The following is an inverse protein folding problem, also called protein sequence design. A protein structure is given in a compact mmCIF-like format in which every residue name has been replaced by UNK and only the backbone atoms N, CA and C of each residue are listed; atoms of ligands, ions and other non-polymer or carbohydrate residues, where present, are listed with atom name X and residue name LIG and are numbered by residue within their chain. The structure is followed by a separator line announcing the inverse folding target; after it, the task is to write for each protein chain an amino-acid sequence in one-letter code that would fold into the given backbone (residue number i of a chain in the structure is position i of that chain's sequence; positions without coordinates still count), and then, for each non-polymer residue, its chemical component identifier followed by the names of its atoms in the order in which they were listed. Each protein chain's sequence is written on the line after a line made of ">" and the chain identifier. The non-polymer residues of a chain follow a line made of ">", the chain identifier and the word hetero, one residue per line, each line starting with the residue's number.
data_IF_971554031268
#
_entry.id   IF_971554031268
#
_cell.length_a   1.000
_cell.length_b   1.000
_cell.length_c   1.000
_cell.angle_alpha   90.00
_cell.angle_beta   90.00
_cell.angle_gamma   90.00
#
_symmetry.space_group_name_H-M   'P 1'
#
loop_
_entity.id
_entity.type
_entity.pdbx_description
1 polymer ?
#
# COMPACT_ATOMS: atom_id res chain seq x y z
N UNK A 1 -20.50 26.20 -40.89
CA UNK A 1 -20.73 27.23 -40.02
C UNK A 1 -21.64 26.16 -38.19
N UNK A 2 -20.08 25.80 -37.38
CA UNK A 2 -21.10 25.63 -36.07
C UNK A 2 -21.18 27.21 -35.51
N UNK A 3 -22.38 27.34 -34.96
CA UNK A 3 -22.89 28.39 -34.47
C UNK A 3 -22.13 28.50 -32.65
N UNK A 4 -21.92 29.57 -32.89
CA UNK A 4 -20.98 30.49 -31.30
C UNK A 4 -22.02 29.62 -30.17
N UNK A 5 -23.40 29.62 -30.09
CA UNK A 5 -23.89 28.93 -29.12
C UNK A 5 -23.79 27.01 -28.90
N UNK A 6 -23.53 26.69 -29.99
CA UNK A 6 -22.74 25.02 -29.76
C UNK A 6 -21.65 25.18 -29.51
N UNK A 7 -20.75 25.88 -29.78
CA UNK A 7 -19.22 25.79 -29.06
C UNK A 7 -19.41 26.33 -27.66
N UNK A 8 -20.36 26.92 -27.43
CA UNK A 8 -20.53 27.31 -25.60
C UNK A 8 -20.80 26.00 -25.43
N UNK A 9 -21.84 25.51 -25.62
CA UNK A 9 -22.78 24.53 -25.28
C UNK A 9 -21.56 23.02 -25.09
N UNK A 10 -20.55 23.00 -26.24
CA UNK A 10 -19.53 22.12 -26.03
C UNK A 10 -18.50 22.38 -24.87
N UNK A 11 -17.87 24.05 -24.79
CA UNK A 11 -16.98 24.08 -23.52
C UNK A 11 -17.55 24.16 -22.16
N UNK A 12 -18.77 24.23 -21.96
CA UNK A 12 -19.56 24.18 -21.10
C UNK A 12 -19.55 22.60 -20.20
N UNK A 13 -19.81 21.88 -21.68
CA UNK A 13 -19.85 20.34 -21.66
C UNK A 13 -18.92 19.82 -20.99
N UNK A 14 -17.56 20.19 -21.48
CA UNK A 14 -15.95 19.79 -21.64
C UNK A 14 -16.00 20.49 -20.10
N UNK A 15 -16.53 21.50 -19.65
CA UNK A 15 -15.75 22.06 -18.51
C UNK A 15 -16.75 21.01 -17.08
N UNK A 16 -17.65 20.86 -17.42
CA UNK A 16 -18.37 19.80 -16.47
C UNK A 16 -17.66 18.52 -16.62
N UNK A 17 -17.11 18.01 -17.88
CA UNK A 17 -16.53 16.53 -17.82
C UNK A 17 -15.06 16.44 -17.45
N UNK A 18 -14.56 18.12 -16.57
CA UNK A 18 -13.66 18.32 -15.86
C UNK A 18 -13.77 18.72 -14.50
N UNK A 19 -14.97 17.88 -13.91
CA UNK A 19 -15.14 17.44 -12.30
C UNK A 19 -15.96 16.16 -11.67
N UNK A 20 -15.06 15.43 -12.13
CA UNK A 20 -14.71 14.51 -11.39
C UNK A 20 -13.43 14.25 -10.92
N UNK A 21 -12.73 15.98 -9.85
CA UNK A 21 -12.11 15.50 -9.09
C UNK A 21 -12.48 14.13 -8.36
N UNK A 22 -11.64 12.93 -8.03
CA UNK A 22 -11.75 11.84 -7.13
C UNK A 22 -11.67 12.68 -5.62
N UNK A 23 -12.83 13.05 -5.19
CA UNK A 23 -13.16 13.31 -3.74
C UNK A 23 -12.70 12.41 -2.91
N UNK A 24 -11.14 11.99 -2.62
CA UNK A 24 -10.77 11.53 -1.81
C UNK A 24 -11.42 11.67 -0.17
N UNK A 25 -12.52 10.56 0.11
CA UNK A 25 -12.67 11.21 1.65
C UNK A 25 -11.35 10.64 2.68
N UNK A 26 -11.32 12.12 3.09
CA UNK A 26 -10.00 12.57 4.10
C UNK A 26 -9.70 11.31 4.50
N UNK A 27 -10.91 10.18 5.37
CA UNK A 27 -10.81 9.27 6.26
C UNK A 27 -11.50 7.70 5.12
N UNK A 28 -11.56 7.55 4.08
CA UNK A 28 -12.33 6.44 2.95
C UNK A 28 -11.80 5.93 1.95
N UNK A 29 -12.53 5.02 1.99
CA UNK A 29 -11.63 3.81 0.78
C UNK A 29 -12.01 5.10 -0.95
N UNK A 30 -11.04 5.13 -1.67
CA UNK A 30 -11.42 5.99 -2.88
C UNK A 30 -12.78 4.96 -3.68
N UNK A 31 -13.49 6.15 -4.43
CA UNK A 31 -14.52 5.37 -5.20
C UNK A 31 -13.51 4.65 -6.40
N UNK A 32 -14.61 3.65 -6.81
CA UNK A 32 -14.23 2.81 -7.48
C UNK A 32 -13.62 1.78 -7.73
N UNK A 33 -12.94 2.04 -6.35
CA UNK A 33 -11.50 0.70 -6.04
C UNK A 33 -12.49 -0.57 -5.39
N UNK A 34 -11.73 -1.76 -6.10
CA UNK A 34 -12.50 -2.57 -4.92
C UNK A 34 -11.97 -3.00 -3.21
N UNK A 35 -12.55 -2.74 -1.99
CA UNK A 35 -11.84 -2.94 -1.28
C UNK A 35 -12.32 -4.18 0.08
N UNK A 36 -11.25 -4.50 0.64
CA UNK A 36 -10.89 -5.58 2.09
C UNK A 36 -11.14 -4.64 3.33
N UNK A 37 -12.07 -5.33 3.50
CA UNK A 37 -11.99 -5.11 5.12
C UNK A 37 -12.55 -3.31 5.31
N UNK A 38 -12.52 -2.62 4.39
CA UNK A 38 -12.71 -1.36 4.30
C UNK A 38 -11.56 -0.60 4.64
N UNK A 39 -10.21 -1.17 4.78
CA UNK A 39 -9.16 -0.71 5.25
C UNK A 39 -8.03 -0.74 4.23
N UNK A 40 -8.06 -1.50 2.88
CA UNK A 40 -7.62 -1.81 1.84
C UNK A 40 -7.70 -1.55 0.81
N UNK A 41 -7.56 -0.77 0.08
CA UNK A 41 -8.15 -0.70 -1.54
C UNK A 41 -7.60 -0.96 -2.58
N UNK A 42 -8.01 -2.19 -3.76
CA UNK A 42 -7.14 -2.36 -4.84
C UNK A 42 -8.01 -1.99 -6.19
N UNK A 43 -7.02 -2.23 -7.43
CA UNK A 43 -7.73 -1.37 -8.68
C UNK A 43 -6.63 -2.33 -9.56
N UNK A 44 -7.30 -2.75 -10.77
CA UNK A 44 -6.48 -3.43 -11.88
C UNK A 44 -6.26 -2.14 -12.88
N UNK A 45 -5.36 -2.27 -13.38
CA UNK A 45 -5.37 -1.50 -14.88
C UNK A 45 -4.87 -2.16 -15.83
N UNK A 46 -5.47 -2.28 -16.80
CA UNK A 46 -5.40 -2.98 -18.25
C UNK A 46 -3.70 -2.22 -19.05
N UNK A 47 -3.67 -1.14 -19.05
CA UNK A 47 -2.69 -0.50 -19.47
C UNK A 47 -1.01 -1.41 -19.35
N UNK A 48 -0.86 -1.53 -20.27
CA UNK A 48 0.35 -2.73 -20.04
C UNK A 48 1.54 -1.49 -19.71
N UNK A 49 2.28 -2.08 -19.02
CA UNK A 49 3.69 -1.48 -18.26
C UNK A 49 4.79 -1.97 -17.83
N UNK A 50 6.17 -1.61 -17.92
CA UNK A 50 6.96 -2.31 -17.22
C UNK A 50 6.34 -2.26 -15.97
N UNK A 51 7.03 -3.63 -15.31
CA UNK A 51 6.82 -3.06 -13.34
C UNK A 51 7.50 -1.90 -12.56
N UNK A 52 8.20 -1.52 -13.33
CA UNK A 52 9.13 -0.23 -12.46
C UNK A 52 8.04 1.54 -12.70
N UNK A 53 7.59 1.23 -14.11
CA UNK A 53 6.86 2.17 -14.73
C UNK A 53 5.12 1.86 -13.79
N UNK A 54 4.70 1.00 -13.76
CA UNK A 54 3.71 0.62 -13.11
C UNK A 54 3.52 0.43 -11.35
N UNK A 55 4.38 0.88 -10.86
CA UNK A 55 4.94 0.74 -9.69
C UNK A 55 4.64 2.30 -9.20
N UNK A 56 5.86 3.02 -10.27
CA UNK A 56 5.67 4.69 -10.29
C UNK A 56 4.13 5.46 -10.55
N UNK A 57 3.37 4.50 -11.50
CA UNK A 57 2.29 4.86 -11.34
C UNK A 57 0.99 4.77 -10.25
N UNK A 58 1.64 2.97 -9.82
CA UNK A 58 0.52 3.40 -8.35
C UNK A 58 1.13 4.25 -7.06
N UNK A 59 2.30 4.44 -7.19
CA UNK A 59 2.71 5.72 -6.23
C UNK A 59 1.82 7.14 -6.77
N UNK A 60 1.76 7.29 -8.05
CA UNK A 60 1.37 8.52 -8.46
C UNK A 60 -0.30 8.39 -7.80
N UNK A 61 -1.06 6.94 -7.75
CA UNK A 61 -2.37 6.79 -7.15
C UNK A 61 -2.46 6.48 -5.93
N UNK A 62 -1.39 7.13 -5.11
CA UNK A 62 -1.16 7.27 -3.41
C UNK A 62 -1.12 5.66 -2.76
N UNK A 63 -0.57 4.75 -3.78
CA UNK A 63 -0.35 3.23 -3.65
C UNK A 63 0.98 3.08 -3.96
N UNK A 64 1.30 1.65 -4.08
CA UNK A 64 2.10 0.98 -4.75
C UNK A 64 1.79 -0.50 -5.70
N UNK A 65 2.46 -1.13 -6.52
CA UNK A 65 1.91 -2.34 -7.16
C UNK A 65 1.70 -2.97 -5.74
N UNK A 66 0.99 -4.02 -6.03
CA UNK A 66 0.07 -5.29 -5.39
C UNK A 66 1.19 -6.21 -4.92
N UNK A 67 1.35 -5.75 -2.87
CA UNK A 67 2.09 -6.83 -2.38
C UNK A 67 0.59 -7.64 -1.64
N UNK A 68 1.31 -8.85 -1.33
CA UNK A 68 0.25 -9.74 -0.65
C UNK A 68 0.74 -10.24 0.93
N UNK A 69 -0.24 -9.89 2.01
CA UNK A 69 0.29 -9.46 3.07
C UNK A 69 -0.18 -10.86 4.39
N UNK A 70 -1.50 -11.04 4.27
CA UNK A 70 -2.44 -12.58 4.41
C UNK A 70 -2.91 -13.63 3.59
N UNK A 71 -3.14 -14.39 4.37
CA UNK A 71 -4.21 -15.58 3.01
C UNK A 71 -5.69 -14.94 2.72
N UNK A 72 -6.41 -14.34 3.72
CA UNK A 72 -7.29 -13.35 3.32
C UNK A 72 -7.30 -12.57 2.28
N UNK A 73 -6.03 -11.75 2.38
CA UNK A 73 -6.11 -10.69 1.35
C UNK A 73 -5.88 -11.91 -0.17
N UNK A 74 -4.75 -12.61 -0.03
CA UNK A 74 -4.61 -13.50 -1.52
C UNK A 74 -5.96 -13.59 -2.03
N UNK A 75 -6.92 -14.94 -1.38
CA UNK A 75 -7.84 -15.38 -1.44
C UNK A 75 -8.78 -13.89 -1.96
N UNK A 76 -8.53 -12.65 -1.63
CA UNK A 76 -9.69 -11.50 -2.36
C UNK A 76 -9.08 -11.03 -3.76
N UNK A 77 -8.00 -11.26 -3.56
CA UNK A 77 -6.96 -10.59 -5.10
C UNK A 77 -7.65 -11.59 -5.77
N UNK A 78 -7.53 -13.15 -5.46
CA UNK A 78 -7.65 -14.33 -6.73
C UNK A 78 -8.96 -14.06 -7.09
N UNK A 79 -10.26 -13.70 -6.04
CA UNK A 79 -11.06 -13.43 -6.94
C UNK A 79 -11.40 -12.80 -7.18
N UNK A 80 -10.50 -11.32 -7.13
CA UNK A 80 -10.78 -9.75 -7.88
C UNK A 80 -9.89 -10.26 -9.14
N UNK A 81 -9.11 -10.89 -9.34
CA UNK A 81 -8.34 -11.15 -10.63
C UNK A 81 -9.23 -11.71 -11.30
N UNK A 82 -10.13 -13.09 -10.70
CA UNK A 82 -10.85 -13.89 -11.41
C UNK A 82 -12.28 -13.50 -12.10
N UNK A 83 -12.66 -12.42 -11.58
CA UNK A 83 -13.81 -11.68 -11.66
C UNK A 83 -13.81 -10.18 -12.34
N UNK A 84 -12.30 -10.04 -12.60
CA UNK A 84 -12.08 -8.50 -13.01
C UNK A 84 -11.43 -8.75 -14.43
N UNK A 85 -10.71 -9.86 -14.73
CA UNK A 85 -10.37 -10.34 -16.08
C UNK A 85 -11.29 -10.92 -16.94
N UNK A 86 -11.41 -10.65 -18.27
CA UNK A 86 -12.50 -11.77 -19.09
C UNK A 86 -11.30 -13.16 -19.22
N UNK A 87 -12.12 -14.22 -19.12
CA UNK A 87 -11.51 -15.33 -18.19
C UNK A 87 -10.39 -16.10 -19.00
N UNK A 88 -10.63 -15.80 -20.82
CA UNK A 88 -10.51 -16.13 -21.90
C UNK A 88 -8.95 -15.99 -22.01
N UNK A 89 -8.57 -15.06 -21.38
CA UNK A 89 -6.99 -14.48 -21.86
C UNK A 89 -6.14 -14.78 -20.62
N UNK A 90 -5.12 -15.71 -20.90
CA UNK A 90 -4.28 -16.23 -19.83
C UNK A 90 -3.61 -14.63 -19.26
N UNK A 91 -4.11 -14.06 -19.14
CA UNK A 91 -3.20 -12.41 -18.47
C UNK A 91 -2.49 -12.45 -17.61
N UNK A 92 -1.41 -12.07 -17.60
CA UNK A 92 -0.39 -12.25 -16.59
C UNK A 92 -0.62 -10.76 -16.01
N UNK A 93 -0.57 -10.41 -14.92
CA UNK A 93 -0.27 -9.42 -14.28
C UNK A 93 0.93 -9.28 -13.37
N UNK A 94 1.61 -7.60 -13.40
CA UNK A 94 2.09 -7.38 -12.61
C UNK A 94 1.76 -7.44 -11.14
N UNK A 95 2.40 -7.80 -10.07
CA UNK A 95 2.35 -7.38 -8.99
C UNK A 95 3.49 -7.22 -8.23
N UNK A 96 4.32 -6.89 -7.23
CA UNK A 96 5.11 -5.75 -6.64
C UNK A 96 6.20 -6.43 -5.95
N UNK A 97 6.58 -7.61 -7.13
CA UNK A 97 7.60 -8.38 -6.44
C UNK A 97 8.60 -8.59 -7.40
N UNK A 98 10.03 -8.63 -6.38
CA UNK A 98 11.29 -8.70 -7.60
C UNK A 98 12.67 -9.11 -7.19
N UNK A 99 13.21 -9.91 -7.87
CA UNK A 99 14.56 -10.65 -7.18
C UNK A 99 15.38 -10.05 -8.21
N UNK A 100 16.01 -8.45 -7.37
CA UNK A 100 17.22 -8.33 -7.76
C UNK A 100 18.61 -8.97 -7.77
N UNK A 101 19.53 -8.53 -8.75
CA UNK A 101 20.77 -9.60 -8.56
C UNK A 101 21.96 -9.19 -7.39
N UNK A 102 21.70 -7.92 -7.27
CA UNK A 102 22.56 -7.23 -6.13
C UNK A 102 22.51 -7.61 -4.91
N UNK A 103 21.51 -8.11 -4.74
CA UNK A 103 21.11 -8.71 -3.15
C UNK A 103 20.47 -10.39 -3.16
N UNK A 104 21.44 -11.62 -4.22
CA UNK A 104 21.50 -12.67 -4.27
C UNK A 104 20.23 -13.19 -4.59
N UNK A 105 19.36 -12.71 -5.69
CA UNK A 105 18.12 -13.06 -6.12
C UNK A 105 16.87 -13.61 -5.46
N UNK A 106 16.58 -13.20 -4.29
CA UNK A 106 15.81 -13.40 -2.85
C UNK A 106 14.91 -12.25 -3.57
N UNK A 107 13.25 -12.51 -3.28
CA UNK A 107 12.32 -11.69 -3.85
C UNK A 107 11.97 -10.77 -2.76
N UNK A 108 11.66 -9.72 -2.82
CA UNK A 108 11.26 -8.73 -2.42
C UNK A 108 10.27 -7.77 -2.66
N UNK A 109 9.44 -7.17 -2.21
CA UNK A 109 8.48 -6.37 -2.13
C UNK A 109 8.89 -4.89 -2.75
N UNK A 110 7.76 -4.31 -3.54
CA UNK A 110 8.82 -2.91 -3.51
C UNK A 110 8.22 -1.98 -2.93
N UNK A 111 7.21 -2.07 -2.16
CA UNK A 111 6.73 -1.39 -0.88
C UNK A 111 7.45 -1.33 0.33
N UNK A 112 8.70 -2.23 0.38
CA UNK A 112 9.47 -2.25 1.28
C UNK A 112 8.42 -3.47 2.71
N UNK A 113 7.72 -3.83 2.30
CA UNK A 113 7.18 -5.22 3.18
C UNK A 113 8.00 -6.19 3.50
N UNK A 114 8.46 -6.44 4.42
CA UNK A 114 9.35 -7.29 4.90
C UNK A 114 8.52 -8.82 5.47
N UNK A 115 7.08 -8.97 4.67
CA UNK A 115 6.41 -10.42 4.78
C UNK A 115 6.27 -10.59 3.55
N UNK A 116 7.33 -12.25 3.74
CA UNK A 116 6.89 -12.82 1.97
C UNK A 116 6.16 -14.14 2.49
N UNK A 117 4.61 -14.13 2.74
CA UNK A 117 4.05 -15.65 3.14
C UNK A 117 3.87 -16.28 1.57
N UNK A 118 4.20 -15.80 0.83
CA UNK A 118 4.52 -16.67 -0.26
C UNK A 118 6.34 -17.09 -0.77
N UNK A 119 6.89 -16.83 0.31
CA UNK A 119 8.34 -17.60 0.15
C UNK A 119 8.35 -19.01 -0.09
N UNK A 120 7.51 -20.00 0.47
CA UNK A 120 7.69 -21.58 0.23
C UNK A 120 7.08 -22.14 -1.51
N UNK A 121 6.11 -20.65 -2.20
CA UNK A 121 5.73 -20.86 -3.08
C UNK A 121 6.03 -20.50 -4.46
N UNK A 122 6.91 -19.26 -3.83
CA UNK A 122 8.13 -18.65 -5.70
C UNK A 122 8.92 -19.22 -5.92
N UNK A 123 9.34 -19.27 -7.20
CA UNK A 123 10.48 -19.86 -8.46
C UNK A 123 11.88 -19.06 -7.72
N UNK A 124 12.60 -20.28 -7.59
CA UNK A 124 13.43 -19.68 -7.64
C UNK A 124 14.67 -19.11 -8.97
N UNK A 125 15.44 -17.93 -8.96
CA UNK A 125 15.68 -17.24 -9.75
C UNK A 125 17.62 -17.12 -9.76
N UNK A 126 17.88 -17.24 -10.91
CA UNK A 126 18.87 -16.87 -10.77
C UNK A 126 19.82 -15.44 -11.67
N UNK A 127 18.58 -14.86 -12.66
CA UNK A 127 18.54 -13.56 -12.90
C UNK A 127 17.90 -12.34 -12.19
N UNK A 128 17.78 -11.06 -12.75
CA UNK A 128 17.17 -10.39 -12.06
C UNK A 128 15.57 -10.13 -12.58
N UNK A 129 14.66 -10.65 -12.09
CA UNK A 129 13.00 -11.18 -12.44
C UNK A 129 12.39 -10.38 -11.39
N UNK A 130 11.46 -10.23 -12.16
CA UNK A 130 10.13 -9.32 -11.99
C UNK A 130 8.39 -10.32 -11.64
N UNK A 131 8.39 -10.15 -10.68
CA UNK A 131 6.98 -11.10 -10.55
C UNK A 131 5.99 -11.28 -10.94
N UNK A 132 4.80 -11.61 -11.83
CA UNK A 132 3.63 -11.57 -12.29
C UNK A 132 2.82 -12.79 -11.78
N UNK A 133 1.77 -12.34 -11.51
CA UNK A 133 0.41 -13.42 -11.45
C UNK A 133 -0.47 -13.92 -12.56
N UNK A 134 -0.50 -14.87 -12.33
CA UNK A 134 -1.17 -15.26 -13.48
C UNK A 134 -2.03 -17.00 -13.33
N UNK A 135 -3.31 -16.75 -13.92
CA UNK A 135 -4.32 -17.62 -13.88
C UNK A 135 -4.21 -18.61 -14.33
N UNK A 136 -3.99 -20.14 -14.02
CA UNK A 136 -4.19 -21.11 -14.48
C UNK A 136 -5.21 -22.20 -14.02
N UNK A 137 -6.24 -22.69 -14.67
CA UNK A 137 -7.04 -23.87 -14.53
C UNK A 137 -8.09 -23.10 -12.96
N UNK A 138 -8.37 -22.01 -13.01
CA UNK A 138 -9.00 -21.06 -11.78
C UNK A 138 -7.70 -21.20 -10.80
N UNK A 139 -7.09 -21.31 -10.90
CA UNK A 139 -5.99 -20.68 -9.55
C UNK A 139 -4.71 -19.64 -9.95
N UNK A 140 -4.29 -18.98 -9.00
CA UNK A 140 -3.79 -17.81 -9.02
C UNK A 140 -1.42 -18.76 -8.87
N UNK A 141 -1.26 -18.38 -9.94
CA UNK A 141 0.50 -18.88 -9.99
C UNK A 141 1.25 -17.80 -10.02
N UNK A 142 2.46 -17.74 -9.69
CA UNK A 142 3.35 -16.58 -9.62
C UNK A 142 4.71 -16.90 -10.42
N UNK A 143 4.45 -16.48 -11.65
CA UNK A 143 5.82 -16.59 -12.84
C UNK A 143 6.74 -15.75 -12.61
N UNK A 144 8.04 -15.92 -12.74
CA UNK A 144 9.04 -14.99 -12.95
C UNK A 144 9.18 -14.49 -14.36
N UNK A 145 9.13 -12.76 -14.79
CA UNK A 145 9.71 -12.42 -15.78
C UNK A 145 10.35 -11.50 -16.11
N UNK A 146 10.47 -11.31 -17.00
CA UNK A 146 11.59 -10.16 -17.22
C UNK A 146 10.83 -8.60 -17.17
N UNK A 147 11.89 -7.66 -16.61
CA UNK A 147 10.59 -6.61 -16.05
C UNK A 147 10.89 -5.60 -16.99
N UNK A 148 11.29 -5.67 -18.20
CA UNK A 148 11.03 -4.26 -19.56
C UNK A 148 9.49 -5.14 -19.86
N UNK A 149 9.26 -6.65 -20.11
CA UNK A 149 8.16 -6.84 -20.58
C UNK A 149 6.94 -5.85 -19.83
N UNK A 150 5.92 -5.35 -20.61
CA UNK A 150 4.67 -4.69 -20.60
C UNK A 150 3.17 -5.42 -20.42
N UNK A 151 2.93 -5.40 -19.37
CA UNK A 151 1.83 -6.13 -18.62
C UNK A 151 0.75 -4.81 -17.67
N UNK A 152 -0.69 -5.63 -18.00
CA UNK A 152 -1.18 -4.85 -17.22
C UNK A 152 -0.83 -5.19 -15.31
N UNK A 153 -1.60 -4.24 -14.40
CA UNK A 153 -0.99 -4.44 -13.29
C UNK A 153 -2.06 -4.15 -11.90
N UNK A 154 -1.67 -4.40 -10.61
CA UNK A 154 -2.82 -4.23 -10.12
C UNK A 154 -1.83 -3.02 -8.93
N UNK A 155 -2.71 -2.19 -8.53
CA UNK A 155 -2.30 -0.90 -7.58
C UNK A 155 -2.85 -1.32 -6.12
N UNK A 156 -2.32 -1.23 -5.49
CA UNK A 156 -2.80 -1.43 -3.72
C UNK A 156 -2.78 -0.29 -3.13
N UNK A 157 -3.64 0.20 -2.33
CA UNK A 157 -3.22 1.62 -1.41
C UNK A 157 -4.52 1.52 -0.35
N UNK A 158 -3.61 1.95 0.89
CA UNK A 158 -4.97 2.06 2.63
C UNK A 158 -6.04 3.37 1.95
N UNK A 159 -6.98 2.68 2.60
CA UNK A 159 -8.22 3.62 2.92
C UNK A 159 -8.03 4.42 3.75
N UNK A 160 -7.50 4.58 5.07
CA UNK A 160 -7.21 5.43 6.11
C UNK A 160 -5.79 5.12 6.49
N UNK A 161 -5.44 6.58 7.06
CA UNK A 161 -4.27 7.11 7.59
C UNK A 161 -3.88 6.76 8.84
N UNK A 162 -2.34 6.20 8.51
CA UNK A 162 -2.18 5.80 10.51
C UNK A 162 -1.07 6.23 10.42
N UNK A 163 -1.35 6.51 11.96
CA UNK A 163 -0.05 7.92 12.53
C UNK A 163 1.15 7.15 13.12
N UNK A 164 2.54 7.71 12.97
CA UNK A 164 3.33 7.61 14.00
C UNK A 164 3.17 8.36 14.98
N UNK A 165 3.46 7.36 16.43
CA UNK A 165 3.50 8.23 17.42
C UNK A 165 4.53 8.80 18.16
N UNK A 166 5.27 9.25 17.64
CA UNK A 166 6.25 9.78 18.58
C UNK A 166 7.82 10.10 17.45
N UNK A 167 8.94 11.10 17.91
CA UNK A 167 10.22 10.40 17.13
C UNK A 167 10.77 9.32 17.07
N UNK A 168 11.80 9.09 15.75
CA UNK A 168 12.11 7.58 15.93
C UNK A 168 13.42 7.67 16.69
N UNK A 169 13.58 8.29 17.32
CA UNK A 169 14.78 8.57 18.36
C UNK A 169 14.75 8.48 20.24
N UNK A 170 13.42 8.79 19.90
CA UNK A 170 12.88 8.97 21.86
C UNK A 170 12.42 7.71 22.66
N UNK A 171 13.36 7.87 24.04
CA UNK A 171 13.15 6.75 24.76
C UNK A 171 11.71 6.42 25.57
N UNK A 172 10.91 5.59 24.69
CA UNK A 172 9.36 6.20 24.98
C UNK A 172 9.08 5.50 26.01
N UNK A 173 8.34 5.92 27.26
CA UNK A 173 7.45 5.65 28.24
C UNK A 173 6.16 5.67 27.82
N UNK A 174 5.37 4.32 27.49
CA UNK A 174 4.38 3.64 26.86
C UNK A 174 3.20 4.22 27.94
N UNK A 175 3.62 4.37 29.69
CA UNK A 175 3.28 4.84 30.74
C UNK A 175 3.03 6.29 30.51
N UNK A 176 3.59 7.06 29.87
CA UNK A 176 3.20 8.84 29.80
C UNK A 176 2.65 9.06 28.57
N UNK A 177 1.85 10.20 28.84
CA UNK A 177 1.17 11.16 27.68
C UNK A 177 1.56 11.25 26.19
N UNK A 178 1.55 10.82 25.03
CA UNK A 178 2.22 11.34 24.26
C UNK A 178 2.12 13.02 23.79
N UNK A 179 2.78 13.64 23.97
CA UNK A 179 3.02 14.80 23.42
C UNK A 179 3.67 14.94 22.17
N UNK A 180 4.11 14.66 21.11
CA UNK A 180 4.91 14.84 20.22
C UNK A 180 4.02 13.89 19.08
N UNK A 181 4.13 14.35 17.86
CA UNK A 181 3.90 13.63 16.46
C UNK A 181 5.02 14.10 15.45
N UNK A 182 5.49 13.16 14.59
CA UNK A 182 6.32 13.56 13.36
C UNK A 182 5.80 12.64 12.39
N UNK A 183 5.18 13.66 11.42
CA UNK A 183 5.17 13.53 9.97
C UNK A 183 6.69 13.10 8.91
N UNK A 184 6.49 11.38 9.28
CA UNK A 184 7.58 10.51 8.90
C UNK A 184 7.52 10.55 7.25
N UNK A 185 8.33 11.79 6.89
CA UNK A 185 8.97 11.86 4.89
C UNK A 185 9.97 11.18 5.45
N UNK A 186 10.25 9.81 5.13
CA UNK A 186 11.08 8.71 4.96
C UNK A 186 11.58 9.54 3.33
N UNK A 187 12.56 10.57 3.17
CA UNK A 187 13.41 10.60 2.09
C UNK A 187 13.88 9.68 1.20
N UNK A 188 13.68 8.58 1.91
CA UNK A 188 14.83 7.17 1.44
C UNK A 188 14.45 5.69 1.32
N UNK A 189 12.78 5.81 1.60
CA UNK A 189 11.69 4.53 1.23
C UNK A 189 10.87 5.64 0.81
N UNK A 190 9.92 4.51 0.00
CA UNK A 190 8.66 4.55 -1.06
C UNK A 190 7.91 4.51 0.14
N UNK A 191 7.20 5.02 1.62
CA UNK A 191 6.87 4.36 2.37
C UNK A 191 5.47 4.47 2.06
N UNK A 192 4.95 3.73 2.22
CA UNK A 192 2.96 3.19 2.30
C UNK A 192 2.14 4.66 2.96
N UNK A 193 3.33 5.29 3.44
CA UNK A 193 2.17 6.45 4.82
C UNK A 193 2.71 7.66 3.91
N UNK A 194 1.83 8.24 3.72
CA UNK A 194 1.69 9.67 3.65
C UNK A 194 1.80 10.96 4.88
N UNK A 195 3.02 11.57 4.80
CA UNK A 195 2.81 12.18 5.63
C UNK A 195 2.35 13.53 5.73
N UNK A 196 1.02 13.49 6.56
CA UNK A 196 0.34 14.65 6.59
C UNK A 196 -0.03 14.90 8.41
N UNK A 197 0.22 16.01 8.54
CA UNK A 197 -0.68 16.62 10.55
C UNK A 197 -2.25 16.55 9.86
N UNK A 198 -2.70 15.81 10.47
CA UNK A 198 -4.40 16.25 10.62
C UNK A 198 -4.66 17.85 11.17
N UNK A 199 -4.99 18.62 10.61
CA UNK A 199 -4.74 20.02 11.21
C UNK A 199 -5.80 20.16 12.23
N UNK A 200 -7.28 19.04 11.92
CA UNK A 200 -8.53 19.19 13.51
C UNK A 200 -7.76 18.47 14.48
N UNK A 201 -6.93 17.95 14.44
CA UNK A 201 -6.36 17.33 15.78
C UNK A 201 -5.06 17.92 16.99
N UNK A 202 -5.04 18.84 16.13
CA UNK A 202 -3.48 19.79 17.41
C UNK A 202 -2.65 18.97 17.71
N UNK A 203 -2.06 19.51 18.53
CA UNK A 203 -1.10 19.24 19.44
C UNK A 203 -0.78 18.47 20.21
N UNK A 204 -2.38 17.82 20.88
CA UNK A 204 -2.97 17.22 22.07
C UNK A 204 -3.97 16.27 21.60
N UNK A 205 -2.70 15.18 21.92
CA UNK A 205 -3.51 13.76 21.38
C UNK A 205 -3.24 12.88 22.50
N UNK A 206 -3.71 13.23 23.83
CA UNK A 206 -4.10 12.84 25.27
C UNK A 206 -5.18 11.89 25.35
N UNK A 207 -5.51 11.14 23.75
CA UNK A 207 -6.77 9.84 24.10
C UNK A 207 -5.87 8.92 23.17
N UNK A 208 -5.18 8.26 23.66
CA UNK A 208 -4.47 7.13 22.47
C UNK A 208 -3.99 5.81 23.74
N UNK A 209 -4.97 4.87 23.88
CA UNK A 209 -4.24 3.84 24.57
C UNK A 209 -4.20 2.18 23.75
N UNK A 210 -3.23 1.72 23.99
CA UNK A 210 -2.48 0.55 23.77
C UNK A 210 -3.60 -0.68 23.49
N UNK A 211 -3.73 -1.14 22.23
CA UNK A 211 -4.35 -2.27 22.24
C UNK A 211 -3.73 -3.74 21.89
N UNK A 212 -2.61 -3.52 21.22
CA UNK A 212 -1.66 -4.86 20.98
C UNK A 212 0.35 -4.55 21.05
N UNK A 213 0.46 -5.69 20.98
CA UNK A 213 1.91 -5.05 20.75
C UNK A 213 2.69 -6.45 20.00
N UNK A 214 3.26 -6.11 18.62
CA UNK A 214 3.76 -7.09 17.77
C UNK A 214 5.11 -6.72 18.00
N UNK A 215 5.90 -7.72 17.20
CA UNK A 215 6.98 -7.95 17.24
C UNK A 215 7.65 -7.57 15.50
N UNK A 216 8.43 -6.73 15.22
CA UNK A 216 8.17 -6.15 14.19
C UNK A 216 9.86 -5.62 13.29
N UNK A 217 9.66 -6.08 12.47
CA UNK A 217 10.99 -4.98 11.47
C UNK A 217 10.74 -3.62 11.51
N UNK A 218 11.24 -2.33 12.49
CA UNK A 218 11.10 -1.05 11.83
C UNK A 218 9.44 -0.77 11.27
N UNK A 219 9.39 0.34 11.14
CA UNK A 219 8.21 1.74 11.50
C UNK A 219 7.22 1.00 9.81
N UNK A 220 7.35 1.02 8.60
CA UNK A 220 6.74 0.38 7.93
C UNK A 220 5.69 -1.06 7.96
N UNK A 221 6.88 -1.59 9.11
CA UNK A 221 6.14 -2.99 9.02
C UNK A 221 5.04 -2.58 10.38
N UNK A 222 5.04 -1.97 11.43
CA UNK A 222 4.19 -1.79 12.21
C UNK A 222 2.74 -0.91 11.96
N UNK A 223 3.09 0.37 11.43
CA UNK A 223 2.30 0.89 10.25
C UNK A 223 0.94 -0.42 9.83
N UNK A 224 1.72 -1.03 9.14
CA UNK A 224 1.29 -2.25 8.64
C UNK A 224 0.64 -3.07 9.65
N UNK A 225 0.89 -3.65 10.57
CA UNK A 225 0.28 -4.22 11.75
C UNK A 225 -0.83 -3.42 11.83
N UNK A 226 -1.18 -2.09 12.26
CA UNK A 226 -2.06 -1.09 12.67
C UNK A 226 -3.16 -1.17 11.42
N UNK A 227 -2.78 -1.04 9.99
CA UNK A 227 -3.63 -1.39 8.85
C UNK A 227 -4.63 -2.48 9.09
N UNK A 228 -4.02 -3.84 9.77
CA UNK A 228 -5.27 -4.88 9.93
C UNK A 228 -5.70 -5.12 11.16
N UNK A 229 -4.80 -4.18 11.90
CA UNK A 229 -5.93 -3.88 13.43
C UNK A 229 -7.16 -3.31 13.23
N UNK A 230 -8.50 -3.62 13.43
CA UNK A 230 -9.38 -2.82 12.97
C UNK A 230 -9.61 -1.20 14.12
N UNK A 231 -8.88 -1.69 15.20
CA UNK A 231 -9.31 -0.16 15.98
C UNK A 231 -7.77 0.77 16.07
N UNK A 232 -7.38 -0.05 15.43
CA UNK A 232 -5.81 0.96 15.36
C UNK A 232 -5.84 2.25 14.15
N UNK A 233 -5.43 3.02 14.89
CA UNK A 233 -5.04 4.28 13.85
C UNK A 233 -4.11 5.28 14.09
N UNK A 234 -3.17 4.57 15.18
CA UNK A 234 -1.56 4.80 15.24
C UNK A 234 -1.03 4.11 15.83
N UNK A 235 0.48 3.98 15.76
CA UNK A 235 1.68 3.04 15.99
C UNK A 235 2.65 3.50 16.88
N UNK A 236 3.27 2.88 17.36
CA UNK A 236 4.64 3.24 17.79
C UNK A 236 6.08 1.93 17.94
N UNK A 237 7.08 2.42 17.62
CA UNK A 237 8.13 1.12 17.43
C UNK A 237 9.11 1.54 18.60
N UNK A 238 9.05 0.59 19.48
CA UNK A 238 10.28 1.07 20.81
C UNK A 238 11.77 0.27 20.31
N UNK A 239 12.39 0.87 20.31
CA UNK A 239 13.91 0.08 19.77
C UNK A 239 14.38 -0.82 20.74
N UNK A 240 14.47 -1.76 20.76
CA UNK A 240 15.04 -3.01 21.78
C UNK A 240 16.58 -2.57 21.67
N UNK A 241 17.27 -2.57 20.74
CA UNK A 241 18.87 -1.98 21.17
C UNK A 241 18.87 -0.63 20.34
N UNK A 242 19.58 0.74 21.21
CA UNK A 242 19.64 2.20 21.39
C UNK A 242 19.86 2.60 19.31
N UNK A 243 20.90 1.54 18.95
CA UNK A 243 21.57 1.97 17.80
C UNK A 243 21.14 1.39 16.16
N UNK A 244 20.43 0.13 16.74
CA UNK A 244 20.48 -0.41 15.07
C UNK A 244 18.59 -0.66 14.39
N UNK A 245 17.91 -0.80 16.12
CA UNK A 245 16.62 -0.41 15.78
C UNK A 245 16.15 -1.47 14.21
N UNK A 246 16.96 -3.02 14.32
CA UNK A 246 16.71 -3.96 13.51
C UNK A 246 15.29 -5.01 14.50
N UNK A 247 15.08 -4.64 15.53
CA UNK A 247 14.09 -5.66 16.07
C UNK A 247 13.25 -4.47 16.98
N UNK A 248 12.55 -3.98 17.07
CA UNK A 248 11.20 -3.40 17.67
C UNK A 248 9.90 -3.82 18.17
N UNK A 249 9.86 -3.71 19.42
CA UNK A 249 8.50 -3.82 19.54
C UNK A 249 7.52 -2.81 19.23
N UNK A 250 6.33 -3.09 18.12
CA UNK A 250 5.10 -2.19 17.65
C UNK A 250 4.04 -2.33 18.51
N UNK A 251 3.95 -1.32 19.20
CA UNK A 251 2.57 -0.69 19.76
C UNK A 251 1.39 -0.26 18.89
N UNK A 252 0.47 -1.17 19.24
CA UNK A 252 -1.03 -0.62 18.04
C UNK A 252 -2.02 0.67 19.03
N UNK A 253 -2.02 1.61 18.88
CA UNK A 253 -2.98 2.37 19.25
C UNK A 253 -4.08 2.58 18.86
N UNK A 254 -5.31 3.05 19.90
CA UNK A 254 -6.61 3.27 19.07
C UNK A 254 -7.04 4.67 19.78
N UNK A 255 -8.20 5.80 19.30
CA UNK A 255 -8.37 6.79 20.25
C UNK A 255 -9.35 6.10 21.14
N UNK A 256 -8.96 7.34 22.58
CA UNK A 256 -9.84 7.05 23.52
C UNK A 256 -10.88 7.60 23.58
N UNK A 257 -12.19 7.44 23.47
CA UNK A 257 -13.68 8.12 23.33
C UNK A 257 -13.68 9.14 24.05
#
# INVERSE_FOLDING_TARGET
>A
MITMKALIFFLTAVLLAASEDILDVPNGCPKNWAHLNNRMSYILFEQNRTQTDANEFCKSQKGHLLSLWSKEEREFIETYILNGTNSQNQTKIWIGMLAPSYRGYNWEWLDTSSQNNLINILPKVTTTSCLAAEIVDGNICYVPHHCNDKLPFICKRSCYKVYRAGLPWDEFDITKNISSYEVFEDRFRSSWFYPLYDPNLGYNVNYTEKIDTKNVFGDSRCAFECLQEPDCVSFITECLKKRECMTSQCHLLRFIK
#
